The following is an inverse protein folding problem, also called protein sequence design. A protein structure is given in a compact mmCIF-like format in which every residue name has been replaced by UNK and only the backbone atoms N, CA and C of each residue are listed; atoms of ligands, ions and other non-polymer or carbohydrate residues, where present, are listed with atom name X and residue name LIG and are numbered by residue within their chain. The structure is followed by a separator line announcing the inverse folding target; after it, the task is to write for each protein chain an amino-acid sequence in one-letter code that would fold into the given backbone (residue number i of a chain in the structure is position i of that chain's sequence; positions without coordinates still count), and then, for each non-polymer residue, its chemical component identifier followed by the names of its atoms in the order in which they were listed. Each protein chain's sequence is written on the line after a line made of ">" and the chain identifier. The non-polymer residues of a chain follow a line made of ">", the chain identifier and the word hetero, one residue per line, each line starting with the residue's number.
data_IF_947709888625
#
_entry.id   IF_947709888625
#
_cell.length_a   1.000
_cell.length_b   1.000
_cell.length_c   1.000
_cell.angle_alpha   90.00
_cell.angle_beta   90.00
_cell.angle_gamma   90.00
#
_symmetry.space_group_name_H-M   'P 1'
#
loop_
_entity.id
_entity.type
_entity.pdbx_description
1 polymer ?
#
# COMPACT_ATOMS: atom_id res chain seq x y z
N UNK A 1 -24.37 5.13 36.49
CA UNK A 1 -24.05 3.92 36.12
C UNK A 1 -24.44 2.96 34.44
N UNK A 2 -25.78 4.09 34.21
CA UNK A 2 -25.84 3.90 32.49
C UNK A 2 -25.24 5.09 31.45
N UNK A 3 -24.71 6.12 32.29
CA UNK A 3 -24.77 7.79 32.22
C UNK A 3 -22.72 7.90 31.86
N UNK A 4 -22.10 7.13 32.16
CA UNK A 4 -20.73 6.46 31.71
C UNK A 4 -20.37 6.00 30.80
N UNK A 5 -21.28 5.18 30.17
CA UNK A 5 -21.17 4.32 28.93
C UNK A 5 -21.74 5.04 27.67
N UNK A 6 -22.62 6.16 27.89
CA UNK A 6 -22.56 6.24 26.83
C UNK A 6 -21.73 8.13 26.00
N UNK A 7 -21.30 8.37 27.15
CA UNK A 7 -19.73 9.13 27.02
C UNK A 7 -18.59 8.03 26.12
N UNK A 8 -18.36 7.20 26.32
CA UNK A 8 -17.24 6.54 25.97
C UNK A 8 -17.72 5.73 24.48
N UNK A 9 -18.86 5.95 23.60
CA UNK A 9 -19.46 6.04 22.38
C UNK A 9 -19.13 7.23 21.58
N UNK A 10 -19.17 8.48 22.25
CA UNK A 10 -19.01 9.67 21.66
C UNK A 10 -18.41 9.82 21.22
N UNK A 11 -16.94 9.73 21.72
CA UNK A 11 -15.60 10.09 21.64
C UNK A 11 -14.69 9.24 21.07
N UNK A 12 -15.62 7.85 20.55
CA UNK A 12 -14.96 6.93 19.55
C UNK A 12 -15.32 7.40 18.16
N UNK A 13 -16.54 7.72 18.01
CA UNK A 13 -16.90 8.89 17.19
C UNK A 13 -16.34 9.76 16.30
N UNK A 14 -15.76 10.57 17.33
CA UNK A 14 -14.41 11.84 16.99
C UNK A 14 -13.59 11.66 16.04
N UNK A 15 -12.82 10.80 16.82
CA UNK A 15 -11.88 9.98 16.20
C UNK A 15 -11.48 9.15 15.35
N UNK A 16 -12.79 8.79 14.85
CA UNK A 16 -13.04 7.51 13.88
C UNK A 16 -12.60 8.19 12.20
N UNK A 17 -13.02 9.28 11.83
CA UNK A 17 -13.34 9.89 10.50
C UNK A 17 -11.66 10.61 9.64
N UNK A 18 -10.26 10.50 10.33
CA UNK A 18 -9.26 11.50 9.91
C UNK A 18 -8.46 10.73 9.81
N UNK A 19 -8.19 9.70 9.10
CA UNK A 19 -6.83 8.65 8.81
C UNK A 19 -7.21 7.82 7.48
N UNK A 20 -8.25 8.60 6.28
CA UNK A 20 -7.90 8.09 4.66
C UNK A 20 -6.06 8.72 4.29
N UNK A 21 -6.61 9.57 4.36
CA UNK A 21 -5.32 10.17 3.69
C UNK A 21 -4.07 9.57 3.60
N UNK A 22 -3.28 9.54 4.55
CA UNK A 22 -2.23 9.28 5.24
C UNK A 22 -2.23 7.30 4.62
N UNK A 23 -2.90 7.09 4.60
CA UNK A 23 -3.21 5.39 4.32
C UNK A 23 -3.32 5.31 2.90
N UNK A 24 -3.82 6.26 2.07
CA UNK A 24 -3.62 6.18 0.90
C UNK A 24 -2.91 6.70 0.08
N UNK A 25 -1.72 7.99 0.96
CA UNK A 25 -0.76 8.49 0.08
C UNK A 25 0.47 7.23 0.45
N UNK A 26 0.46 6.28 1.55
CA UNK A 26 1.71 5.07 1.36
C UNK A 26 1.32 4.04 0.88
N UNK A 27 -0.39 3.54 0.44
CA UNK A 27 -0.28 2.64 -0.50
C UNK A 27 -0.28 3.00 -1.89
N UNK A 28 -0.58 4.35 -2.17
CA UNK A 28 0.28 4.77 -3.26
C UNK A 28 1.67 4.87 -3.66
N UNK A 29 2.20 5.12 -3.19
CA UNK A 29 3.93 5.17 -3.03
C UNK A 29 4.13 3.60 -2.73
N UNK A 30 3.87 2.70 -2.44
CA UNK A 30 4.06 1.18 -2.40
C UNK A 30 3.53 0.97 -3.98
N UNK A 31 2.22 1.26 -4.61
CA UNK A 31 1.63 0.80 -5.75
C UNK A 31 3.03 1.26 -6.60
N UNK A 32 3.15 2.67 -6.98
CA UNK A 32 4.07 3.15 -7.50
C UNK A 32 5.57 2.39 -7.63
N UNK A 33 6.09 1.78 -6.32
CA UNK A 33 7.14 1.86 -6.48
C UNK A 33 6.94 0.38 -7.10
N UNK A 34 6.54 -0.96 -6.70
CA UNK A 34 5.97 -1.97 -7.49
C UNK A 34 5.92 -1.82 -9.18
N UNK A 35 5.35 -0.79 -9.78
CA UNK A 35 5.27 -0.27 -10.88
C UNK A 35 6.50 0.21 -11.53
N UNK A 36 7.06 0.62 -10.81
CA UNK A 36 8.76 1.46 -11.28
C UNK A 36 9.35 0.06 -11.43
N UNK A 37 9.61 -0.74 -10.48
CA UNK A 37 10.29 -1.87 -10.47
C UNK A 37 10.00 -2.97 -11.54
N UNK A 38 8.24 -2.98 -11.85
CA UNK A 38 7.98 -3.17 -13.33
C UNK A 38 9.14 -3.27 -14.51
N UNK A 39 8.31 -2.46 -14.50
CA UNK A 39 8.98 -0.94 -15.73
C UNK A 39 11.02 -1.34 -15.89
N UNK A 40 11.39 -1.36 -14.83
CA UNK A 40 12.54 -1.35 -14.99
C UNK A 40 13.01 -3.01 -14.92
N UNK A 41 12.52 -3.46 -14.60
CA UNK A 41 12.96 -5.45 -14.67
C UNK A 41 12.64 -5.55 -16.64
N UNK A 42 13.65 -6.02 -16.61
CA UNK A 42 13.88 -6.45 -17.98
C UNK A 42 13.49 -7.98 -18.18
N UNK A 43 13.78 -8.83 -17.26
CA UNK A 43 12.74 -10.18 -17.53
C UNK A 43 11.33 -10.25 -17.07
N UNK A 44 10.96 -9.19 -16.09
CA UNK A 44 9.87 -9.01 -15.54
C UNK A 44 9.57 -10.22 -14.68
N UNK A 45 10.30 -10.47 -14.33
CA UNK A 45 10.55 -11.62 -12.98
C UNK A 45 9.59 -11.29 -11.75
N UNK A 46 8.43 -11.75 -11.25
CA UNK A 46 7.88 -11.57 -10.10
C UNK A 46 8.46 -11.50 -8.87
N UNK A 47 8.75 -12.36 -8.95
CA UNK A 47 10.01 -13.10 -7.65
C UNK A 47 11.18 -12.15 -7.72
N UNK A 48 12.16 -12.12 -8.44
CA UNK A 48 12.43 -10.77 -8.05
C UNK A 48 12.08 -8.99 -7.98
N UNK A 49 10.81 -8.55 -8.82
CA UNK A 49 10.18 -7.63 -8.40
C UNK A 49 9.56 -7.83 -6.80
N UNK A 50 9.34 -8.80 -6.38
CA UNK A 50 9.40 -8.76 -5.11
C UNK A 50 9.91 -8.72 -4.21
N UNK A 51 11.16 -9.27 -4.54
CA UNK A 51 12.45 -8.82 -3.88
C UNK A 51 13.13 -7.65 -3.64
N UNK A 52 12.86 -7.14 -4.68
CA UNK A 52 13.52 -5.83 -5.35
C UNK A 52 12.80 -4.70 -4.55
N UNK A 53 11.17 -5.29 -4.81
CA UNK A 53 10.05 -4.06 -3.88
C UNK A 53 11.05 -4.49 -2.46
N UNK A 54 10.63 -5.39 -1.88
CA UNK A 54 11.20 -5.35 -0.36
C UNK A 54 11.98 -4.86 0.04
N UNK A 55 13.20 -4.96 -0.59
CA UNK A 55 14.34 -4.38 0.07
C UNK A 55 14.28 -2.61 0.21
N UNK A 56 14.05 -2.34 -0.69
CA UNK A 56 13.71 -0.55 -0.98
C UNK A 56 12.35 -0.24 -0.03
N UNK A 57 11.38 -1.12 -0.06
CA UNK A 57 10.60 -0.90 1.14
C UNK A 57 10.45 -0.77 2.23
N UNK A 58 11.40 -1.86 2.60
CA UNK A 58 11.91 -1.12 4.21
C UNK A 58 12.69 -0.57 4.48
N UNK A 59 13.68 0.14 3.37
CA UNK A 59 14.77 0.86 3.19
C UNK A 59 14.08 2.00 3.82
N UNK A 60 12.77 2.34 2.76
CA UNK A 60 12.24 3.45 2.94
C UNK A 60 11.39 3.95 4.10
N UNK A 61 10.73 2.92 4.58
CA UNK A 61 9.79 2.86 5.94
C UNK A 61 10.30 2.21 7.00
N UNK A 62 11.42 2.20 7.06
CA UNK A 62 12.18 1.57 8.46
C UNK A 62 11.97 2.11 9.37
N UNK A 63 11.90 3.86 9.39
CA UNK A 63 11.42 5.02 10.41
C UNK A 63 10.09 4.93 10.62
N UNK A 64 9.41 4.19 9.81
CA UNK A 64 7.69 3.95 10.00
C UNK A 64 7.51 2.82 11.13
N UNK A 65 6.47 3.38 12.36
CA UNK A 65 6.02 1.49 13.20
C UNK A 65 5.45 1.04 12.02
N UNK A 66 5.66 -0.02 12.21
CA UNK A 66 5.09 -1.50 11.47
C UNK A 66 5.57 -0.77 9.99
N UNK A 67 6.08 -0.21 9.61
CA UNK A 67 6.46 -0.20 7.67
C UNK A 67 7.29 -1.05 7.25
N UNK A 68 8.05 -1.93 8.09
CA UNK A 68 8.59 -3.07 7.41
C UNK A 68 7.51 -4.41 7.31
N UNK A 69 6.49 -4.39 8.37
CA UNK A 69 5.33 -5.53 8.43
C UNK A 69 5.05 -5.24 7.06
N UNK A 70 4.38 -3.92 6.94
CA UNK A 70 3.24 -3.57 5.79
C UNK A 70 3.96 -3.86 4.75
N UNK A 71 5.60 -3.75 4.31
CA UNK A 71 6.26 -4.05 3.38
C UNK A 71 6.12 -5.53 3.18
N UNK A 72 6.26 -5.95 4.32
CA UNK A 72 6.07 -8.04 3.73
C UNK A 72 4.37 -8.17 3.69
N UNK A 73 3.60 -7.16 3.99
CA UNK A 73 1.89 -7.94 3.74
C UNK A 73 1.90 -7.27 2.56
N UNK A 74 2.32 -6.14 1.88
CA UNK A 74 2.10 -5.89 0.18
C UNK A 74 2.86 -6.31 -0.58
N UNK A 75 4.20 -7.37 -0.45
CA UNK A 75 4.65 -8.29 -1.18
C UNK A 75 3.39 -9.32 -1.77
N UNK A 76 3.38 -9.97 -0.62
CA UNK A 76 2.34 -11.10 -0.32
C UNK A 76 0.55 -11.26 -0.62
N UNK A 77 0.23 -9.89 -0.70
CA UNK A 77 -0.87 -9.28 -1.07
C UNK A 77 -1.64 -8.48 -2.19
N UNK A 78 -0.15 -7.66 -2.82
CA UNK A 78 -0.51 -6.52 -3.71
C UNK A 78 0.23 -6.27 -4.75
N UNK A 79 1.47 -6.97 -4.65
CA UNK A 79 2.66 -7.08 -5.95
C UNK A 79 2.00 -7.85 -6.92
N UNK A 80 0.86 -8.88 -6.94
CA UNK A 80 0.45 -10.30 -7.61
C UNK A 80 -0.94 -9.02 -8.65
N UNK A 81 -1.80 -9.01 -7.94
CA UNK A 81 -2.80 -7.84 -8.62
C UNK A 81 -2.03 -6.80 -9.18
N UNK A 82 -1.18 -6.22 -9.01
CA UNK A 82 -0.42 -5.08 -9.73
C UNK A 82 0.33 -5.44 -11.00
N UNK A 83 0.97 -6.44 -10.96
CA UNK A 83 2.06 -6.96 -12.23
C UNK A 83 0.76 -7.67 -12.90
N UNK A 84 0.13 -8.03 -12.65
CA UNK A 84 -1.51 -8.57 -13.41
C UNK A 84 -2.13 -7.56 -14.49
N UNK A 85 -2.27 -6.34 -13.47
CA UNK A 85 -2.96 -5.66 -14.02
C UNK A 85 -1.66 -4.69 -15.42
N UNK A 86 -0.78 -4.59 -14.81
CA UNK A 86 0.67 -4.20 -16.40
C UNK A 86 0.08 -5.31 -17.35
N UNK A 87 0.48 -6.51 -16.78
CA UNK A 87 0.48 -6.95 -17.93
C UNK A 87 -0.57 -7.58 -18.92
N UNK A 88 -1.90 -6.86 -18.45
CA UNK A 88 -3.03 -7.14 -18.90
C UNK A 88 -3.02 -5.69 -20.14
N UNK A 89 -2.26 -4.92 -19.70
CA UNK A 89 -2.00 -3.75 -20.77
C UNK A 89 -2.37 -2.09 -20.22
N UNK A 90 -2.89 -2.36 -19.19
CA UNK A 90 -3.29 -1.02 -18.22
C UNK A 90 -1.88 0.01 -18.34
N UNK A 91 -1.78 0.88 -18.56
CA UNK A 91 -0.80 1.91 -18.51
C UNK A 91 -0.04 2.31 -17.23
N UNK A 92 1.09 2.00 -17.37
CA UNK A 92 1.88 1.88 -15.82
C UNK A 92 1.03 3.37 -14.40
N UNK A 93 1.05 4.35 -15.08
CA UNK A 93 0.09 5.67 -14.36
C UNK A 93 -1.37 5.33 -14.03
N UNK A 94 -2.05 4.40 -14.59
CA UNK A 94 -3.69 3.89 -14.29
C UNK A 94 -3.45 2.88 -13.45
N UNK A 95 -2.67 2.22 -13.21
CA UNK A 95 -2.69 1.16 -12.39
C UNK A 95 -3.06 0.93 -10.66
N UNK A 96 -2.46 2.29 -10.65
CA UNK A 96 -2.25 2.41 -8.85
C UNK A 96 -3.51 3.06 -8.95
N UNK A 97 -4.46 3.70 -9.33
CA UNK A 97 -5.91 4.24 -9.73
C UNK A 97 -6.35 3.37 -9.88
N UNK A 98 -6.63 2.46 -10.40
CA UNK A 98 -7.28 1.12 -10.71
C UNK A 98 -7.75 0.30 -9.56
N UNK A 99 -6.45 0.48 -9.06
CA UNK A 99 -6.39 -0.90 -8.03
C UNK A 99 -6.78 -0.18 -6.74
N UNK A 100 -7.50 0.80 -7.01
CA UNK A 100 -7.58 1.71 -5.28
C UNK A 100 -6.60 2.43 -4.61
N UNK A 101 -5.44 1.83 -5.21
CA UNK A 101 -4.09 2.29 -4.17
C UNK A 101 -3.79 3.33 -4.38
N UNK A 102 -4.17 4.67 -5.31
CA UNK A 102 -3.94 6.38 -5.29
C UNK A 102 -5.59 6.49 -5.32
N UNK A 103 -5.77 7.67 -4.94
CA UNK A 103 -7.20 8.66 -5.67
C UNK A 103 -6.96 9.06 -6.77
#
# INVERSE_FOLDING_TARGET
>A
MKTLLVLAVLVAVASGLVVPEKRSALSCQMCELVVKKYDASADKDVNAIKKDFDADCKKLFHSIPFGTAECDHYVNKKIDPIIHELESGTAPKDVCTKLHECP
#
